data_IF_004453844044
#
_entry.id   IF_004453844044
#
_cell.length_a   1.000
_cell.length_b   1.000
_cell.length_c   1.000
_cell.angle_alpha   90.00
_cell.angle_beta   90.00
_cell.angle_gamma   90.00
#
_symmetry.space_group_name_H-M   'P 1'
#
loop_
_entity.id
_entity.type
_entity.pdbx_description
1 polymer ?
#
# COMPACT_ATOMS: atom_id res chain seq x y z
N UNK A 1 -8.71 10.07 14.44
CA UNK A 1 -8.08 9.32 13.68
C UNK A 1 -6.70 10.25 12.83
N UNK A 2 -5.68 10.90 13.23
CA UNK A 2 -4.80 11.80 12.56
C UNK A 2 -3.89 10.57 11.98
N UNK A 3 -3.39 10.84 10.47
CA UNK A 3 -2.59 10.04 10.06
C UNK A 3 -1.50 10.49 8.84
N UNK A 4 -0.06 10.49 9.46
CA UNK A 4 1.06 11.13 8.84
C UNK A 4 1.04 10.48 7.52
N UNK A 5 1.11 11.59 6.56
CA UNK A 5 1.18 10.58 5.11
C UNK A 5 2.21 11.45 4.27
N UNK A 6 2.60 10.73 3.18
CA UNK A 6 3.53 11.90 2.70
C UNK A 6 2.77 11.65 1.21
N UNK A 7 2.53 12.79 0.97
CA UNK A 7 2.07 13.35 -0.25
C UNK A 7 2.92 13.71 -1.56
N UNK A 8 2.55 13.27 -2.57
CA UNK A 8 3.61 13.94 -3.66
C UNK A 8 3.11 13.33 -4.88
N UNK A 9 3.04 14.44 -5.91
CA UNK A 9 2.56 13.77 -7.65
C UNK A 9 0.87 13.76 -7.15
N UNK A 10 0.00 13.78 -6.22
CA UNK A 10 -1.37 13.67 -6.34
C UNK A 10 -1.48 11.86 -5.61
N UNK A 11 -0.06 11.27 -5.53
CA UNK A 11 -0.06 10.17 -4.61
C UNK A 11 -0.02 9.91 -3.45
N UNK A 12 -0.84 8.96 -2.17
CA UNK A 12 -0.58 9.02 -1.14
C UNK A 12 0.34 7.87 -0.82
N UNK A 13 1.52 7.97 -0.13
CA UNK A 13 2.56 7.04 0.10
C UNK A 13 2.01 6.90 1.71
N UNK A 14 1.32 5.73 2.22
CA UNK A 14 1.20 5.63 3.43
C UNK A 14 2.27 4.06 3.90
N UNK A 15 2.40 3.65 4.89
CA UNK A 15 3.34 2.25 5.92
C UNK A 15 1.58 1.17 5.71
N UNK A 16 2.09 0.28 5.70
CA UNK A 16 1.07 -1.06 5.98
C UNK A 16 0.49 -1.23 7.30
N UNK A 17 1.10 -0.34 7.89
CA UNK A 17 0.63 -0.05 9.49
C UNK A 17 -0.44 1.05 9.30
N UNK A 18 0.04 2.15 8.57
CA UNK A 18 -1.13 3.15 8.47
C UNK A 18 -2.26 2.94 7.92
N UNK A 19 -1.93 1.78 6.95
CA UNK A 19 -3.30 1.43 6.01
C UNK A 19 -4.17 0.67 6.57
N UNK A 20 -3.42 0.16 8.13
CA UNK A 20 -4.30 -0.64 8.99
C UNK A 20 -4.94 -0.10 9.74
N UNK A 21 -4.80 1.04 10.27
CA UNK A 21 -5.30 1.93 11.15
C UNK A 21 -6.10 3.60 10.50
N UNK A 22 -5.96 3.39 9.19
CA UNK A 22 -7.09 3.91 8.27
C UNK A 22 -8.46 3.34 7.98
N UNK A 23 -8.04 1.77 7.77
CA UNK A 23 -8.98 0.88 6.80
C UNK A 23 -9.76 0.14 8.28
N UNK A 24 -9.13 0.32 9.92
CA UNK A 24 -9.25 -0.45 10.96
C UNK A 24 -9.14 -2.16 10.78
N UNK A 25 -8.24 -2.11 10.38
CA UNK A 25 -8.39 -3.71 9.56
C UNK A 25 -6.80 -4.58 10.11
N UNK A 26 -6.16 -5.59 9.73
CA UNK A 26 -5.32 -6.04 10.60
C UNK A 26 -4.11 -6.07 9.35
N UNK A 27 -2.72 -6.17 9.63
CA UNK A 27 -1.61 -6.31 8.28
C UNK A 27 -1.59 -7.36 7.49
N UNK A 28 -2.21 -8.23 8.25
CA UNK A 28 -2.84 -9.67 7.49
C UNK A 28 -3.77 -8.96 6.54
N UNK A 29 -4.86 -8.61 6.91
CA UNK A 29 -5.42 -8.68 5.50
C UNK A 29 -5.61 -7.59 4.30
N UNK A 30 -4.38 -6.42 4.71
CA UNK A 30 -3.89 -5.82 3.82
C UNK A 30 -2.58 -6.30 3.24
N UNK A 31 -2.00 -7.31 3.60
CA UNK A 31 -1.29 -8.05 2.39
C UNK A 31 -2.11 -8.79 2.40
N UNK A 32 -2.67 -9.58 2.58
CA UNK A 32 -3.96 -10.33 1.11
C UNK A 32 -4.89 -9.40 0.57
N UNK A 33 -4.79 -8.20 0.57
CA UNK A 33 -5.39 -7.22 -0.72
C UNK A 33 -4.88 -6.82 -1.36
N UNK A 34 -3.49 -6.22 -0.74
CA UNK A 34 -2.30 -6.01 -1.80
C UNK A 34 -1.80 -7.54 -2.80
N UNK A 35 -2.49 -8.64 -2.43
CA UNK A 35 -1.94 -9.99 -3.23
C UNK A 35 -2.78 -9.59 -4.09
N UNK A 36 -3.93 -9.54 -4.15
CA UNK A 36 -4.93 -9.97 -4.72
C UNK A 36 -4.88 -8.74 -5.59
N UNK A 37 -4.58 -7.13 -5.16
CA UNK A 37 -4.50 -6.26 -6.06
C UNK A 37 -3.53 -6.79 -7.73
N UNK A 38 -2.24 -7.82 -7.00
CA UNK A 38 -1.41 -7.94 -8.12
C UNK A 38 -1.76 -9.26 -8.76
N UNK A 39 -2.61 -10.42 -8.15
CA UNK A 39 -3.34 -11.36 -9.22
C UNK A 39 -3.71 -10.92 -9.73
N UNK A 40 -4.89 -9.72 -9.98
CA UNK A 40 -6.34 -9.75 -10.36
C UNK A 40 -5.45 -8.84 -11.98
N UNK A 41 -4.02 -8.33 -11.96
CA UNK A 41 -3.33 -7.79 -12.82
C UNK A 41 -4.04 -6.42 -12.90
N UNK A 42 -4.67 -6.11 -11.84
CA UNK A 42 -4.88 -4.23 -11.53
C UNK A 42 -3.59 -3.25 -11.56
N UNK A 43 -2.37 -4.21 -10.83
CA UNK A 43 -1.12 -3.42 -10.81
C UNK A 43 -0.24 -4.10 -11.32
N UNK A 44 0.80 -3.69 -11.97
CA UNK A 44 2.26 -4.24 -12.27
C UNK A 44 3.44 -4.08 -11.08
N UNK A 45 3.51 -5.79 -10.39
CA UNK A 45 4.50 -5.75 -9.68
C UNK A 45 5.97 -5.03 -10.08
N UNK A 46 6.12 -4.61 -11.08
CA UNK A 46 7.35 -3.81 -11.88
C UNK A 46 7.46 -2.32 -11.17
N UNK A 47 6.54 -1.71 -10.90
CA UNK A 47 6.25 -0.57 -10.77
C UNK A 47 6.25 -0.32 -9.43
N UNK A 48 6.53 -0.83 -8.09
CA UNK A 48 6.48 -0.09 -7.33
C UNK A 48 7.69 -1.03 -6.21
N UNK A 49 8.66 -2.07 -6.47
CA UNK A 49 9.93 -2.11 -6.21
C UNK A 49 11.08 -1.35 -7.29
N UNK A 50 11.34 -0.05 -5.80
CA UNK A 50 12.93 0.02 -6.64
C UNK A 50 13.95 -0.77 -6.54
N UNK A 51 14.12 -1.53 -8.01
CA UNK A 51 15.92 -2.01 -7.48
C UNK A 51 16.70 -1.60 -6.79
N UNK A 52 17.35 -1.13 -6.05
CA UNK A 52 18.45 -0.71 -5.16
C UNK A 52 19.53 -1.48 -6.64
N UNK A 53 20.67 -0.95 -6.64
CA UNK A 53 21.79 -1.42 -7.59
C UNK A 53 23.08 -0.71 -6.50
#
# INVERSE_FOLDING_TARGET
TKIDVRFIDETVWLTQQQLCELYQTSKSNISEHIKHIFEEGELDEVSVVRKFR
#
